data_IF_325420151369
#
_entry.id   IF_325420151369
#
_cell.length_a   1.000
_cell.length_b   1.000
_cell.length_c   1.000
_cell.angle_alpha   90.00
_cell.angle_beta   90.00
_cell.angle_gamma   90.00
#
_symmetry.space_group_name_H-M   'P 1'
#
loop_
_entity.id
_entity.type
_entity.pdbx_description
1 polymer ?
#
# COMPACT_ATOMS: atom_id res chain seq x y z
N UNK A 1 0.33 -16.89 2.56
CA UNK A 1 -1.02 -16.77 3.57
C UNK A 1 -2.28 -15.80 2.80
N UNK A 2 -3.25 -16.56 2.94
CA UNK A 2 -4.64 -15.74 2.65
C UNK A 2 -5.32 -15.72 3.86
N UNK A 3 -6.00 -14.68 4.42
CA UNK A 3 -6.24 -14.02 5.72
C UNK A 3 -8.01 -13.89 5.06
N UNK A 4 -8.87 -14.91 4.99
CA UNK A 4 -9.81 -14.66 5.02
C UNK A 4 -10.99 -14.78 5.97
N UNK A 5 -12.06 -14.37 6.23
CA UNK A 5 -13.02 -14.28 7.08
C UNK A 5 -14.27 -13.07 7.24
N UNK A 6 -15.65 -13.84 6.97
CA UNK A 6 -16.74 -12.79 7.17
C UNK A 6 -16.06 -11.93 8.07
N UNK A 7 -16.29 -12.33 8.91
CA UNK A 7 -16.34 -11.44 10.46
C UNK A 7 -14.67 -12.08 11.23
N UNK A 8 -13.78 -11.13 11.54
CA UNK A 8 -12.49 -11.44 12.32
C UNK A 8 -12.58 -10.27 13.64
N UNK A 9 -12.64 -10.15 14.55
CA UNK A 9 -12.54 -9.19 15.69
C UNK A 9 -11.23 -8.45 15.60
N UNK A 10 -10.39 -9.39 16.09
CA UNK A 10 -8.76 -9.09 15.57
C UNK A 10 -7.96 -10.09 14.84
N UNK A 11 -7.02 -8.99 14.36
CA UNK A 11 -5.63 -10.30 13.99
C UNK A 11 -4.76 -9.90 14.63
N UNK A 12 -4.07 -10.82 15.30
CA UNK A 12 -2.90 -10.78 15.81
C UNK A 12 -1.62 -11.06 14.96
N UNK A 13 -0.95 -11.05 14.56
CA UNK A 13 0.26 -11.52 13.69
C UNK A 13 1.38 -10.80 14.29
N UNK A 14 1.71 -10.58 15.57
CA UNK A 14 2.65 -9.88 16.06
C UNK A 14 3.92 -10.56 15.72
N UNK A 15 4.35 -11.72 16.07
CA UNK A 15 5.02 -12.81 16.18
C UNK A 15 5.57 -13.19 14.63
N UNK A 16 5.00 -13.07 13.39
CA UNK A 16 5.26 -13.36 12.16
C UNK A 16 6.14 -12.75 11.88
N UNK A 17 7.67 -13.17 11.36
CA UNK A 17 8.62 -12.18 10.47
C UNK A 17 8.45 -12.15 9.22
N UNK A 18 8.11 -13.36 8.78
CA UNK A 18 7.96 -13.26 7.22
C UNK A 18 7.15 -14.11 6.65
N UNK A 19 6.66 -13.53 5.82
CA UNK A 19 5.76 -14.47 4.17
C UNK A 19 6.43 -14.93 3.54
N UNK A 20 7.37 -16.25 3.02
CA UNK A 20 7.37 -16.56 2.11
C UNK A 20 6.89 -16.68 0.35
N UNK A 21 5.75 -15.95 0.45
CA UNK A 21 5.07 -16.10 -0.40
C UNK A 21 4.25 -14.72 -0.68
N UNK A 22 2.72 -15.22 -1.29
CA UNK A 22 2.07 -13.72 -0.60
C UNK A 22 1.46 -13.29 0.31
N UNK A 23 1.19 -12.64 0.95
CA UNK A 23 -0.03 -11.84 2.08
C UNK A 23 -1.39 -11.25 1.96
N UNK A 24 -2.75 -12.03 1.63
CA UNK A 24 -4.03 -11.23 0.78
C UNK A 24 -4.65 -11.20 2.38
N UNK A 25 -5.23 -9.98 2.30
CA UNK A 25 -6.25 -9.85 3.05
C UNK A 25 -7.65 -9.77 2.30
N UNK A 26 -8.61 -10.99 2.89
CA UNK A 26 -9.82 -10.75 2.28
C UNK A 26 -10.88 -11.09 3.38
N UNK A 27 -10.82 -10.06 4.22
CA UNK A 27 -11.58 -10.04 5.40
C UNK A 27 -12.24 -8.39 5.50
N UNK A 28 -13.40 -8.98 6.20
CA UNK A 28 -14.67 -7.84 6.08
C UNK A 28 -14.95 -7.03 7.36
N UNK A 29 -14.34 -7.59 8.56
CA UNK A 29 -14.96 -6.96 10.13
C UNK A 29 -13.81 -7.07 10.76
N UNK A 30 -12.81 -6.93 10.54
CA UNK A 30 -11.84 -6.22 11.33
C UNK A 30 -11.20 -5.14 12.29
N UNK A 31 -11.16 -4.79 13.30
CA UNK A 31 -11.23 -3.78 14.26
C UNK A 31 -9.54 -3.39 14.22
N UNK A 32 -8.69 -4.30 14.44
CA UNK A 32 -7.89 -4.68 14.86
C UNK A 32 -6.14 -5.16 13.97
N UNK A 33 -5.52 -5.13 13.86
CA UNK A 33 -4.47 -5.51 13.15
C UNK A 33 -3.22 -5.75 13.71
N UNK A 34 -2.53 -6.42 13.82
CA UNK A 34 -0.84 -6.54 14.71
C UNK A 34 0.03 -6.92 13.68
N UNK A 35 0.88 -6.57 13.19
CA UNK A 35 2.19 -7.03 12.37
C UNK A 35 3.26 -6.76 12.95
N UNK A 36 3.49 -6.46 14.44
CA UNK A 36 4.90 -5.59 14.42
C UNK A 36 5.72 -6.57 14.36
N UNK A 37 5.77 -7.97 13.80
CA UNK A 37 7.28 -8.42 13.64
C UNK A 37 7.56 -8.44 12.05
N UNK A 38 6.61 -8.02 11.13
CA UNK A 38 6.92 -8.68 10.11
C UNK A 38 7.47 -7.75 8.91
N UNK A 39 9.04 -8.41 8.74
CA UNK A 39 9.91 -7.60 7.76
C UNK A 39 9.70 -7.86 6.60
N UNK A 40 9.62 -9.40 5.99
CA UNK A 40 9.49 -9.48 4.97
C UNK A 40 8.31 -10.35 3.97
N UNK A 41 7.86 -10.02 3.10
CA UNK A 41 6.58 -10.63 2.15
C UNK A 41 6.97 -10.64 0.78
N UNK A 42 7.35 -12.13 0.68
CA UNK A 42 8.09 -12.45 -0.36
C UNK A 42 7.57 -12.19 -1.84
N UNK A 43 6.76 -12.34 -1.94
CA UNK A 43 5.36 -12.05 -3.05
C UNK A 43 4.32 -11.16 -2.92
N UNK A 44 3.23 -11.12 -2.90
CA UNK A 44 1.91 -9.80 -3.23
C UNK A 44 1.96 -9.55 -1.64
N UNK A 45 1.60 -8.12 -1.44
CA UNK A 45 0.76 -7.96 -0.10
C UNK A 45 -0.05 -6.91 -0.58
N UNK A 46 -1.32 -7.57 -0.11
CA UNK A 46 -2.85 -7.11 -1.11
C UNK A 46 -4.00 -7.35 0.18
N UNK A 47 -4.79 -5.99 -0.52
CA UNK A 47 -6.19 -5.49 -0.23
C UNK A 47 -7.01 -5.32 -1.32
N UNK A 48 -7.50 -6.65 -1.95
CA UNK A 48 -8.51 -6.45 -2.54
C UNK A 48 -9.58 -5.82 -2.25
N UNK A 49 -10.04 -5.00 -2.84
CA UNK A 49 -11.38 -4.34 -2.25
C UNK A 49 -12.37 -5.16 -3.05
N UNK A 50 -13.36 -5.30 -2.56
CA UNK A 50 -14.75 -6.01 -3.38
C UNK A 50 -15.90 -5.15 -3.30
N UNK A 51 -16.26 -4.99 -4.94
CA UNK A 51 -17.85 -4.56 -4.62
C UNK A 51 -18.85 -5.42 -3.93
N UNK A 52 -19.64 -4.99 -2.89
CA UNK A 52 -20.63 -5.65 -2.40
C UNK A 52 -21.42 -4.84 -2.73
N UNK A 53 -22.15 -5.62 -3.49
CA UNK A 53 -23.90 -4.92 -3.89
C UNK A 53 -24.97 -5.57 -2.60
N UNK A 54 -24.71 -5.44 -1.48
CA UNK A 54 -25.42 -5.25 -0.30
C UNK A 54 -24.67 -4.84 0.82
N UNK A 55 -25.13 -3.34 1.04
CA UNK A 55 -24.61 -2.42 2.26
C UNK A 55 -24.78 -3.24 3.53
N UNK A 56 -23.71 -4.24 4.01
CA UNK A 56 -22.96 -4.62 4.87
C UNK A 56 -21.54 -3.53 5.16
N UNK A 57 -21.71 -2.95 6.41
CA UNK A 57 -20.64 -2.11 6.82
C UNK A 57 -19.42 -2.94 7.16
N UNK A 58 -18.36 -2.78 5.87
CA UNK A 58 -17.28 -3.81 6.28
C UNK A 58 -16.30 -2.89 7.39
N UNK A 59 -15.41 -3.45 8.16
CA UNK A 59 -15.02 -2.39 9.33
C UNK A 59 -13.61 -3.09 9.35
N UNK A 60 -13.07 -2.93 8.10
CA UNK A 60 -11.30 -2.56 8.14
C UNK A 60 -11.14 -1.76 9.31
N UNK A 61 -10.21 -1.86 9.95
CA UNK A 61 -9.25 -0.58 10.47
C UNK A 61 -9.02 0.75 9.76
N UNK A 62 -9.65 1.53 10.43
CA UNK A 62 -8.81 3.09 9.66
C UNK A 62 -7.41 3.19 9.81
N UNK A 63 -6.69 2.39 10.34
CA UNK A 63 -5.20 2.40 10.02
C UNK A 63 -4.48 0.79 10.29
N UNK A 64 -3.80 0.43 9.47
CA UNK A 64 -3.35 -0.37 9.16
C UNK A 64 -1.18 0.12 9.08
N UNK A 65 -1.11 -0.24 9.82
CA UNK A 65 0.42 0.00 10.09
C UNK A 65 1.46 -2.09 9.81
N UNK A 66 2.77 -1.16 9.55
CA UNK A 66 3.56 -2.88 9.11
C UNK A 66 4.99 -2.02 9.47
N UNK A 67 5.26 -1.54 10.75
CA UNK A 67 6.60 -1.65 11.62
C UNK A 67 7.77 -1.58 11.22
N UNK A 68 7.90 -3.15 10.92
CA UNK A 68 8.97 -3.27 10.68
C UNK A 68 9.25 -3.78 8.80
N UNK A 69 8.30 -3.79 8.51
CA UNK A 69 8.36 -4.33 6.78
C UNK A 69 9.33 -3.10 6.02
N UNK A 70 10.29 -4.09 5.39
CA UNK A 70 11.49 -3.78 4.86
C UNK A 70 11.27 -4.41 3.46
N UNK A 71 10.74 -4.94 3.47
CA UNK A 71 10.79 -5.53 1.63
C UNK A 71 9.35 -6.31 1.12
N UNK A 72 8.81 -6.03 0.04
CA UNK A 72 7.53 -6.64 -0.83
C UNK A 72 8.23 -7.32 -2.34
N UNK A 73 8.29 -8.68 -2.42
CA UNK A 73 9.21 -9.18 -3.04
C UNK A 73 8.24 -8.99 -4.58
N UNK A 74 7.13 -8.69 -4.46
CA UNK A 74 6.63 -8.56 -5.87
C UNK A 74 5.58 -7.27 -5.77
N UNK A 75 4.41 -7.34 -5.66
CA UNK A 75 3.68 -5.68 -5.75
C UNK A 75 2.64 -5.99 -4.04
N UNK A 76 2.99 -4.70 -3.90
CA UNK A 76 2.18 -4.05 -3.21
C UNK A 76 0.52 -3.52 -3.75
N UNK A 77 -0.12 -4.56 -3.52
CA UNK A 77 -1.64 -3.54 -4.40
C UNK A 77 -2.91 -3.19 -3.11
N UNK A 78 -2.91 -2.15 -3.46
CA UNK A 78 -4.17 -1.49 -2.12
C UNK A 78 -5.50 -1.21 -3.49
N UNK A 79 -6.46 -2.03 -3.26
CA UNK A 79 -7.54 -1.31 -4.39
C UNK A 79 -8.88 -1.33 -3.78
N UNK A 80 -9.66 -0.29 -4.04
CA UNK A 80 -10.45 0.22 -3.07
C UNK A 80 -11.22 -0.42 -1.68
N UNK A 81 -10.06 0.41 -1.20
CA UNK A 81 -9.98 -0.29 0.73
C UNK A 81 -11.16 0.03 1.73
N UNK A 82 -12.15 0.61 1.22
CA UNK A 82 -13.38 1.73 1.88
C UNK A 82 -13.24 2.12 3.15
N UNK A 83 -12.06 2.01 4.03
CA UNK A 83 -12.33 2.04 5.38
C UNK A 83 -10.77 2.76 5.82
N UNK A 84 -10.02 1.95 4.99
CA UNK A 84 -8.33 2.75 5.15
C UNK A 84 -7.85 3.67 4.92
N UNK A 85 -8.04 5.04 6.53
CA UNK A 85 -7.59 5.73 5.82
C UNK A 85 -6.05 6.28 5.78
N UNK A 86 -5.39 5.36 7.16
CA UNK A 86 -4.10 5.58 6.92
C UNK A 86 -3.17 3.98 6.18
N UNK A 87 -2.49 3.87 6.11
CA UNK A 87 -1.30 2.77 5.53
C UNK A 87 -0.30 3.22 5.50
N UNK A 88 0.70 2.29 6.90
CA UNK A 88 1.87 3.58 6.83
C UNK A 88 3.00 1.74 6.51
N UNK A 89 3.85 2.05 6.01
CA UNK A 89 4.95 1.08 5.88
C UNK A 89 6.39 2.05 6.28
N UNK A 90 7.02 2.76 7.63
CA UNK A 90 7.53 3.33 7.72
C UNK A 90 9.23 2.60 7.96
N UNK A 91 9.69 1.41 7.56
CA UNK A 91 10.76 0.81 7.46
C UNK A 91 10.73 0.44 5.92
N UNK A 92 9.52 0.56 5.04
CA UNK A 92 9.90 -0.54 3.98
C UNK A 92 11.10 0.47 2.63
N UNK A 93 11.36 -0.74 2.38
CA UNK A 93 12.80 0.12 1.62
C UNK A 93 12.79 -0.16 0.19
N UNK A 94 12.25 -1.54 -0.22
CA UNK A 94 12.00 -2.17 -1.71
C UNK A 94 10.41 -2.35 -1.56
N UNK A 95 10.26 -2.31 -3.35
CA UNK A 95 9.38 -3.32 -3.73
C UNK A 95 9.31 -3.36 -5.20
N UNK A 96 8.88 -4.54 -5.40
CA UNK A 96 8.70 -4.78 -7.45
C UNK A 96 8.05 -4.17 -7.82
N UNK A 97 6.77 -3.88 -7.41
CA UNK A 97 5.82 -2.78 -7.74
C UNK A 97 4.23 -2.26 -6.62
N UNK A 98 3.96 -1.40 -6.96
CA UNK A 98 3.33 -0.29 -5.90
C UNK A 98 2.30 -0.24 -7.21
N UNK A 99 0.81 -0.72 -6.54
CA UNK A 99 -0.36 -0.16 -7.15
C UNK A 99 -1.36 0.50 -6.37
N UNK A 100 -1.30 1.50 -5.67
CA UNK A 100 -2.87 2.51 -5.01
C UNK A 100 -3.85 2.83 -6.49
N UNK A 101 -5.07 1.98 -6.30
CA UNK A 101 -6.12 2.55 -6.99
C UNK A 101 -7.17 2.81 -6.26
N UNK A 102 -8.13 3.50 -6.77
CA UNK A 102 -9.15 4.08 -6.48
C UNK A 102 -9.16 3.91 -4.73
N UNK A 103 -8.64 4.38 -4.13
CA UNK A 103 -8.64 4.88 -2.50
C UNK A 103 -9.36 6.10 -2.38
N UNK A 104 -10.43 6.10 -2.83
CA UNK A 104 -11.06 7.63 -2.30
C UNK A 104 -11.26 7.70 -0.59
N UNK A 105 -10.92 7.02 0.15
CA UNK A 105 -10.84 7.14 0.97
C UNK A 105 -9.48 7.09 2.40
N UNK A 106 -8.27 6.54 1.57
CA UNK A 106 -7.14 6.74 2.09
C UNK A 106 -6.82 8.26 1.61
N UNK A 107 -6.30 8.81 3.12
CA UNK A 107 -5.86 10.09 3.56
C UNK A 107 -4.10 9.98 3.75
N UNK A 108 -3.46 9.16 4.11
CA UNK A 108 -2.63 9.27 4.19
C UNK A 108 -1.89 7.78 4.08
N UNK A 109 -0.60 8.11 3.47
CA UNK A 109 0.41 6.41 3.44
C UNK A 109 1.77 7.14 3.71
N UNK A 110 2.43 6.15 3.99
CA UNK A 110 4.20 6.34 4.74
C UNK A 110 4.60 5.60 3.83
N UNK A 111 5.67 6.03 2.78
CA UNK A 111 6.33 5.67 2.07
C UNK A 111 7.92 6.24 2.18
N UNK A 112 8.30 7.03 3.37
CA UNK A 112 9.06 8.03 3.57
C UNK A 112 10.70 7.32 3.52
N UNK A 113 10.70 5.70 3.98
CA UNK A 113 12.12 5.15 3.55
C UNK A 113 12.22 4.52 2.13
N UNK A 114 11.12 4.47 1.58
CA UNK A 114 11.06 3.87 0.34
C UNK A 114 12.38 4.49 -1.18
N UNK A 115 13.22 3.42 -1.39
CA UNK A 115 14.51 3.82 -1.72
C UNK A 115 13.98 3.10 -3.52
N UNK A 116 13.58 1.69 -3.83
CA UNK A 116 13.80 1.60 -4.86
C UNK A 116 12.02 0.71 -4.96
N UNK A 117 11.43 1.00 -6.32
CA UNK A 117 10.60 0.51 -7.04
C UNK A 117 11.05 -0.12 -8.62
N UNK A 118 11.23 -1.55 -8.08
CA UNK A 118 11.51 -1.79 -9.46
C UNK A 118 11.24 -1.65 -10.98
N UNK A 119 10.00 -1.85 -10.76
CA UNK A 119 9.21 -2.32 -12.34
C UNK A 119 8.33 -0.38 -12.10
N UNK A 120 7.14 -0.91 -11.46
CA UNK A 120 5.91 0.59 -11.62
C UNK A 120 5.63 1.28 -10.40
N UNK A 121 5.63 2.24 -10.06
CA UNK A 121 4.61 2.81 -9.29
C UNK A 121 3.64 3.39 -9.71
N UNK A 122 2.61 2.96 -9.50
CA UNK A 122 1.26 3.62 -10.05
C UNK A 122 0.25 4.26 -8.91
N UNK A 123 -0.08 5.49 -9.06
CA UNK A 123 -0.79 6.12 -8.18
C UNK A 123 -1.95 6.81 -8.87
N UNK A 124 -3.31 6.15 -8.50
CA UNK A 124 -4.65 5.85 -9.62
C UNK A 124 -6.10 6.18 -8.68
N UNK A 125 -6.40 7.72 -9.01
CA UNK A 125 -7.67 7.60 -7.93
C UNK A 125 -7.42 7.86 -6.68
N UNK A 126 -6.81 8.11 -6.11
CA UNK A 126 -6.15 8.45 -4.57
C UNK A 126 -6.54 9.63 -4.29
N UNK A 127 -7.69 10.04 -4.48
CA UNK A 127 -8.17 11.88 -4.20
C UNK A 127 -8.16 11.97 -2.96
N UNK A 128 -7.54 11.72 -1.80
CA UNK A 128 -7.46 12.59 -0.56
C UNK A 128 -6.30 12.51 -0.08
N UNK A 129 -5.13 11.70 -0.78
CA UNK A 129 -3.64 11.97 0.01
C UNK A 129 -3.39 13.52 -1.13
N UNK A 130 -3.60 14.35 -0.16
CA UNK A 130 -2.68 15.26 -0.33
C UNK A 130 -1.03 15.86 -0.78
N UNK A 131 -0.40 14.52 -0.04
CA UNK A 131 1.12 14.49 -0.08
C UNK A 131 1.75 12.89 0.07
N UNK A 132 2.49 12.95 -1.57
CA UNK A 132 3.16 12.00 -1.62
C UNK A 132 4.97 12.67 -0.64
N UNK A 133 5.47 11.26 0.10
CA UNK A 133 6.80 10.92 0.39
C UNK A 133 7.28 9.77 0.11
N UNK A 134 7.89 10.51 -0.89
CA UNK A 134 9.07 9.75 -1.86
C UNK A 134 10.60 10.51 -1.58
N UNK A 135 10.97 10.97 -0.79
CA UNK A 135 11.78 11.75 -0.48
C UNK A 135 13.24 10.49 -0.31
N UNK A 136 13.06 9.48 -0.44
CA UNK A 136 14.23 8.45 -0.21
C UNK A 136 14.18 7.55 -1.53
N UNK A 137 13.11 7.70 -2.17
CA UNK A 137 13.34 7.12 -3.15
C UNK A 137 14.31 7.19 -4.67
N UNK A 138 14.86 6.57 -4.80
CA UNK A 138 16.49 6.94 -6.07
C UNK A 138 16.23 5.75 -7.11
N UNK A 139 15.18 5.06 -7.36
CA UNK A 139 15.24 4.38 -8.57
C UNK A 139 14.02 3.88 -8.59
N UNK A 140 12.69 3.64 -9.70
CA UNK A 140 11.55 3.52 -10.27
C UNK A 140 11.97 3.09 -11.41
N UNK A 141 11.43 1.93 -12.06
CA UNK A 141 11.33 1.47 -13.52
C UNK A 141 10.42 2.44 -14.27
N UNK A 142 9.04 2.75 -13.45
CA UNK A 142 8.05 3.51 -14.26
C UNK A 142 7.35 4.46 -13.20
N UNK A 143 6.94 5.79 -12.99
CA UNK A 143 6.02 6.62 -12.49
C UNK A 143 4.80 6.84 -12.85
N UNK A 144 3.87 6.14 -12.72
CA UNK A 144 2.29 6.68 -13.50
C UNK A 144 1.64 7.72 -12.11
N UNK A 145 1.21 8.58 -12.48
CA UNK A 145 0.29 9.32 -11.30
C UNK A 145 -0.91 9.62 -12.23
N UNK A 146 -2.13 9.33 -12.03
CA UNK A 146 -3.48 9.67 -12.75
C UNK A 146 -4.29 9.93 -11.82
N UNK A 147 -5.32 11.03 -12.37
CA UNK A 147 -6.78 11.30 -11.40
C UNK A 147 -6.55 11.65 -9.77
N UNK A 148 -6.03 12.28 -9.64
CA UNK A 148 -5.77 12.55 -8.32
C UNK A 148 -5.88 14.12 -7.56
N UNK A 149 -7.35 14.27 -7.58
CA UNK A 149 -7.61 15.75 -7.86
C UNK A 149 -7.16 16.72 -6.18
N UNK A 150 -6.82 16.02 -5.27
CA UNK A 150 -6.41 16.96 -4.42
C UNK A 150 -5.04 17.24 -3.96
N UNK A 151 -4.21 16.48 -5.06
CA UNK A 151 -2.33 16.68 -4.59
C UNK A 151 -2.31 17.37 -4.45
N UNK A 152 -1.43 17.92 -3.84
CA UNK A 152 -0.51 18.80 -3.36
C UNK A 152 0.65 19.20 -3.48
N UNK A 153 1.19 17.94 -3.40
CA UNK A 153 2.55 17.85 -3.23
C UNK A 153 3.22 16.24 -3.74
N UNK A 154 4.21 16.01 -4.16
CA UNK A 154 4.89 14.51 -4.53
C UNK A 154 6.40 14.78 -4.63
N UNK A 155 7.26 14.66 -3.10
CA UNK A 155 8.31 14.77 -2.63
C UNK A 155 9.34 13.64 -3.43
N UNK A 156 10.06 13.71 -4.49
CA UNK A 156 10.89 13.11 -5.69
C UNK A 156 12.87 13.38 -5.61
N UNK A 157 12.83 13.76 -4.57
CA UNK A 157 14.43 15.14 -4.58
C UNK A 157 15.69 14.29 -5.04
N UNK A 158 15.50 12.83 -4.35
CA UNK A 158 16.72 11.77 -4.75
C UNK A 158 16.23 10.81 -6.10
N UNK A 159 14.72 11.32 -6.40
CA UNK A 159 14.99 10.05 -7.81
C UNK A 159 16.19 10.57 -8.79
N UNK A 160 17.17 9.78 -8.77
CA UNK A 160 17.85 9.62 -10.05
C UNK A 160 17.87 8.65 -11.16
N UNK A 161 16.72 7.63 -11.48
CA UNK A 161 16.38 7.07 -12.39
C UNK A 161 15.26 6.68 -12.38
N UNK A 162 15.08 6.80 -13.75
CA UNK A 162 13.29 6.42 -14.07
C UNK A 162 13.85 5.08 -15.63
N UNK A 163 13.11 3.78 -15.18
CA UNK A 163 13.83 3.19 -16.08
C UNK A 163 12.25 3.66 -17.35
N UNK A 164 12.35 1.99 -18.29
CA UNK A 164 11.78 1.92 -19.25
C UNK A 164 10.26 2.08 -19.19
N UNK A 165 9.51 2.10 -17.84
CA UNK A 165 8.50 2.59 -17.98
C UNK A 165 7.45 3.74 -17.87
N UNK A 166 8.66 4.55 -18.16
CA UNK A 166 8.22 5.92 -18.04
C UNK A 166 8.46 6.60 -17.30
N UNK A 167 7.60 7.96 -17.31
CA UNK A 167 7.21 8.89 -16.06
C UNK A 167 6.44 9.76 -16.23
N UNK A 168 4.79 9.66 -15.98
CA UNK A 168 3.57 10.48 -15.73
C UNK A 168 3.39 10.99 -14.98
N UNK A 169 2.99 11.90 -15.04
CA UNK A 169 2.08 12.83 -13.80
C UNK A 169 0.75 13.86 -14.74
N UNK A 170 -0.37 13.43 -14.58
CA UNK A 170 -1.58 13.84 -15.08
C UNK A 170 -2.45 13.72 -14.11
N UNK A 171 -2.95 15.28 -13.17
CA UNK A 171 -3.17 15.42 -11.96
C UNK A 171 -4.55 16.80 -12.20
#
# INVERSE_FOLDING_TARGET
LIISADTLYSLNLSALESVGNNLQFEVWDVKNMDFGALKIVAGNLSFPGRHYYGGGNTYLPEQVEFPHLETIGNQLELKNPHRIKELLFPALISATTVSLEQTDVLEKIDFSQLREVVETLTLQWTHRVKEYDFSQLQSVGGLRVYYIADLEKINLHRLSRVGTGGFTIDV
#
